data_IF_497238963478
#
_entry.id   IF_497238963478
#
_cell.length_a   1.000
_cell.length_b   1.000
_cell.length_c   1.000
_cell.angle_alpha   90.00
_cell.angle_beta   90.00
_cell.angle_gamma   90.00
#
_symmetry.space_group_name_H-M   'P 1'
#
loop_
_entity.id
_entity.type
_entity.pdbx_description
1 polymer ?
#
# COMPACT_ATOMS: atom_id res chain seq x y z
N UNK A 1 7.03 42.89 -22.08
CA UNK A 1 7.17 42.51 -20.70
C UNK A 1 6.08 41.61 -20.34
N UNK A 2 6.14 40.21 -21.13
CA UNK A 2 5.07 39.22 -21.34
C UNK A 2 5.58 38.20 -20.05
N UNK A 3 4.25 38.52 -19.17
CA UNK A 3 3.96 37.88 -17.96
C UNK A 3 2.82 36.40 -18.46
N UNK A 4 2.59 35.70 -19.29
CA UNK A 4 1.97 35.00 -19.77
C UNK A 4 2.39 33.27 -18.59
N UNK A 5 1.32 33.36 -17.41
CA UNK A 5 0.85 32.64 -16.48
C UNK A 5 0.34 31.55 -16.96
N UNK A 6 0.86 30.34 -17.68
CA UNK A 6 0.30 29.03 -18.00
C UNK A 6 0.09 28.27 -17.11
N UNK A 7 -1.63 28.50 -16.63
CA UNK A 7 -2.19 27.49 -15.80
C UNK A 7 -2.08 26.09 -16.36
N UNK A 8 -1.05 24.88 -15.44
CA UNK A 8 -0.57 23.70 -15.54
C UNK A 8 -1.84 22.57 -16.02
N UNK A 9 -2.28 21.85 -16.87
CA UNK A 9 -3.06 21.38 -17.64
C UNK A 9 -3.52 19.90 -16.49
N UNK A 10 -4.06 20.24 -15.17
CA UNK A 10 -4.37 18.99 -14.24
C UNK A 10 -5.64 18.80 -13.78
N UNK A 11 -6.72 19.77 -14.35
CA UNK A 11 -8.01 19.61 -13.52
C UNK A 11 -9.43 19.06 -14.88
N UNK A 12 -9.11 18.47 -15.76
CA UNK A 12 -10.03 18.27 -17.06
C UNK A 12 -11.43 18.02 -16.67
N UNK A 13 -11.62 16.73 -15.60
CA UNK A 13 -13.05 16.45 -14.72
C UNK A 13 -13.66 17.83 -14.23
N UNK A 14 -13.12 18.26 -13.33
CA UNK A 14 -13.73 20.19 -12.31
C UNK A 14 -14.13 21.00 -12.86
N UNK A 15 -13.05 21.43 -14.45
CA UNK A 15 -13.47 22.14 -15.08
C UNK A 15 -14.68 22.12 -15.62
N UNK A 16 -14.74 21.01 -16.62
CA UNK A 16 -15.82 20.96 -17.39
C UNK A 16 -17.33 20.79 -16.90
N UNK A 17 -17.67 20.51 -15.28
CA UNK A 17 -18.39 20.62 -14.69
C UNK A 17 -18.83 21.63 -13.84
N UNK A 18 -17.79 22.58 -13.58
CA UNK A 18 -18.01 23.63 -13.06
C UNK A 18 -18.71 25.04 -13.32
N UNK A 19 -19.19 24.76 -14.76
CA UNK A 19 -20.24 25.55 -15.43
C UNK A 19 -21.38 25.40 -15.44
N UNK A 20 -22.12 23.59 -14.28
CA UNK A 20 -23.13 23.46 -14.43
C UNK A 20 -23.65 23.85 -13.62
N UNK A 21 -24.69 24.65 -13.79
CA UNK A 21 -25.67 25.37 -12.71
C UNK A 21 -26.76 24.67 -11.70
N UNK A 22 -26.36 23.29 -11.88
CA UNK A 22 -26.99 22.05 -11.27
C UNK A 22 -26.67 21.56 -10.12
N UNK A 23 -26.75 20.55 -9.33
CA UNK A 23 -26.44 20.01 -7.88
C UNK A 23 -25.34 18.91 -8.69
N UNK A 24 -25.30 18.80 -9.75
CA UNK A 24 -24.44 17.84 -10.01
C UNK A 24 -22.73 17.90 -10.31
N UNK A 25 -22.39 19.22 -10.14
CA UNK A 25 -21.46 19.78 -10.46
C UNK A 25 -20.14 19.17 -9.68
N UNK A 26 -20.63 18.65 -8.03
CA UNK A 26 -19.76 18.25 -7.49
C UNK A 26 -20.00 16.40 -7.46
N UNK A 27 -21.34 15.94 -7.63
CA UNK A 27 -21.45 14.74 -7.89
C UNK A 27 -20.67 13.97 -8.91
N UNK A 28 -20.52 14.34 -10.03
CA UNK A 28 -19.94 13.92 -11.46
C UNK A 28 -18.29 13.57 -10.97
N UNK A 29 -17.59 14.59 -10.31
CA UNK A 29 -15.89 14.18 -9.88
C UNK A 29 -16.17 13.41 -9.15
N UNK A 30 -16.87 13.08 -7.54
CA UNK A 30 -16.94 12.24 -6.56
C UNK A 30 -17.35 10.81 -7.43
N UNK A 31 -18.37 11.01 -8.22
CA UNK A 31 -18.83 9.62 -8.72
C UNK A 31 -17.39 9.30 -9.70
N UNK A 32 -16.94 9.32 -10.62
CA UNK A 32 -15.39 9.22 -11.28
C UNK A 32 -14.38 9.23 -9.95
N UNK A 33 -14.10 9.75 -8.93
CA UNK A 33 -13.70 9.02 -7.51
C UNK A 33 -13.70 7.85 -7.28
N UNK A 34 -14.71 7.06 -7.67
CA UNK A 34 -15.38 5.83 -7.43
C UNK A 34 -15.20 5.23 -7.90
N UNK A 35 -15.21 5.13 -9.25
CA UNK A 35 -14.62 4.28 -10.25
C UNK A 35 -13.72 3.40 -9.96
N UNK A 36 -12.07 4.13 -9.67
CA UNK A 36 -11.44 2.96 -9.52
C UNK A 36 -11.40 1.97 -8.26
N UNK A 37 -12.19 2.69 -7.16
CA UNK A 37 -12.12 1.61 -6.03
C UNK A 37 -13.61 0.87 -6.74
N UNK A 38 -14.26 0.62 -7.25
CA UNK A 38 -15.30 -0.44 -7.92
C UNK A 38 -14.27 -1.32 -8.53
N UNK A 39 -13.42 -0.75 -9.68
CA UNK A 39 -12.61 -1.49 -10.51
C UNK A 39 -11.95 -2.36 -9.10
N UNK A 40 -11.28 -1.99 -8.75
CA UNK A 40 -10.32 -2.81 -7.50
C UNK A 40 -11.35 -3.82 -6.58
N UNK A 41 -12.38 -3.63 -6.69
CA UNK A 41 -13.10 -4.90 -5.50
C UNK A 41 -13.22 -5.65 -6.89
N UNK A 42 -13.83 -5.27 -7.67
CA UNK A 42 -13.81 -6.52 -8.87
C UNK A 42 -12.84 -7.20 -9.24
N UNK A 43 -11.34 -6.64 -9.85
CA UNK A 43 -10.44 -7.33 -9.51
C UNK A 43 -9.85 -8.58 -7.98
N UNK A 44 -9.81 -7.83 -7.38
CA UNK A 44 -9.55 -8.43 -6.33
C UNK A 44 -9.83 -9.99 -6.14
N UNK A 45 -11.15 -9.99 -6.55
CA UNK A 45 -11.20 -11.80 -6.65
C UNK A 45 -10.35 -12.59 -8.02
N UNK A 46 -9.67 -11.77 -8.72
CA UNK A 46 -8.71 -12.71 -9.72
C UNK A 46 -7.46 -12.53 -9.32
N UNK A 47 -6.82 -12.26 -8.50
CA UNK A 47 -5.64 -11.66 -7.69
C UNK A 47 -5.28 -13.21 -6.96
N UNK A 48 -4.26 -13.76 -7.01
CA UNK A 48 -4.40 -15.03 -5.84
C UNK A 48 -3.37 -14.08 -4.23
N UNK A 49 -3.46 -14.75 -3.77
CA UNK A 49 -3.61 -14.90 -2.45
C UNK A 49 -2.03 -14.27 -2.43
N UNK A 50 -1.25 -13.34 -1.49
CA UNK A 50 0.34 -13.58 -1.33
C UNK A 50 1.04 -14.80 -0.76
N UNK A 51 1.94 -15.44 -1.06
CA UNK A 51 2.83 -16.53 -0.66
C UNK A 51 3.09 -16.35 0.53
N UNK A 52 3.19 -15.20 0.92
CA UNK A 52 3.78 -14.82 2.50
C UNK A 52 2.06 -14.98 3.43
N UNK A 53 1.41 -14.26 3.06
CA UNK A 53 0.27 -14.78 3.61
C UNK A 53 -0.43 -16.06 3.58
N UNK A 54 -0.45 -16.80 2.52
CA UNK A 54 -0.64 -18.40 2.78
C UNK A 54 0.37 -18.93 3.44
N UNK A 55 2.08 -18.75 3.72
CA UNK A 55 2.38 -19.49 4.32
C UNK A 55 2.17 -19.02 6.50
N UNK A 56 1.86 -17.46 6.29
CA UNK A 56 1.64 -17.47 7.43
C UNK A 56 0.27 -17.88 8.29
N UNK A 57 -0.40 -18.45 7.26
CA UNK A 57 -1.97 -19.19 7.74
C UNK A 57 -1.77 -20.69 7.56
N UNK A 58 -0.10 -21.39 7.34
CA UNK A 58 -0.47 -22.50 7.54
C UNK A 58 -0.62 -23.60 6.20
N UNK A 59 -0.55 -22.64 5.20
CA UNK A 59 -1.06 -22.93 3.68
C UNK A 59 0.35 -23.13 2.45
N UNK A 60 1.04 -23.55 3.04
CA UNK A 60 2.56 -23.60 2.87
C UNK A 60 2.51 -24.31 0.87
N UNK A 61 1.76 -25.61 0.99
CA UNK A 61 1.54 -25.98 -0.41
C UNK A 61 1.14 -25.31 -1.18
N UNK A 62 -0.32 -24.15 -1.11
CA UNK A 62 -0.46 -23.28 -2.15
C UNK A 62 0.39 -22.00 -1.91
N UNK A 63 1.33 -21.30 -1.12
CA UNK A 63 2.44 -20.49 -1.46
C UNK A 63 3.60 -21.28 -2.51
N UNK A 64 3.65 -22.49 -2.27
CA UNK A 64 4.80 -22.83 -3.53
C UNK A 64 4.34 -22.80 -4.60
N UNK A 65 2.68 -23.27 -4.78
CA UNK A 65 2.19 -23.28 -5.99
C UNK A 65 2.55 -21.38 -7.12
N UNK A 66 2.05 -20.81 -5.67
CA UNK A 66 1.88 -19.69 -6.11
C UNK A 66 3.14 -19.06 -6.93
N UNK A 67 4.51 -19.21 -5.70
CA UNK A 67 5.79 -18.90 -5.56
C UNK A 67 6.00 -20.13 -7.18
N UNK A 68 6.15 -20.74 -7.29
CA UNK A 68 6.24 -21.26 -8.52
C UNK A 68 5.84 -21.14 -9.93
N UNK A 69 4.37 -20.69 -9.96
CA UNK A 69 4.27 -20.09 -11.18
C UNK A 69 4.08 -18.77 -11.56
N UNK A 70 4.68 -18.06 -10.25
CA UNK A 70 5.25 -16.51 -10.88
C UNK A 70 6.70 -16.35 -11.36
N UNK A 71 7.39 -17.39 -10.36
CA UNK A 71 9.10 -17.49 -10.43
C UNK A 71 9.98 -18.61 -11.31
N UNK A 72 9.29 -19.54 -11.70
CA UNK A 72 9.85 -20.93 -12.02
C UNK A 72 8.93 -21.60 -13.12
N UNK A 73 7.96 -20.81 -14.09
CA UNK A 73 7.03 -21.30 -14.95
C UNK A 73 6.07 -22.75 -14.37
N UNK A 74 6.04 -22.71 -13.02
CA UNK A 74 5.57 -23.46 -13.04
C UNK A 74 5.98 -25.17 -11.94
N UNK A 75 7.60 -24.48 -12.06
CA UNK A 75 8.60 -25.52 -11.14
C UNK A 75 8.65 -24.93 -10.22
N UNK A 76 7.87 -26.28 -9.31
CA UNK A 76 8.34 -26.22 -7.79
C UNK A 76 9.23 -26.88 -6.72
N UNK A 77 10.27 -27.28 -7.71
CA UNK A 77 11.44 -27.98 -7.54
C UNK A 77 12.56 -27.21 -7.86
N UNK A 78 12.53 -25.69 -8.38
CA UNK A 78 13.50 -25.10 -8.57
C UNK A 78 14.03 -24.05 -7.28
N UNK A 79 15.28 -24.46 -7.37
CA UNK A 79 16.18 -23.63 -5.95
C UNK A 79 15.67 -22.92 -6.17
N UNK A 80 15.40 -21.39 -6.83
CA UNK A 80 15.02 -20.52 -6.62
C UNK A 80 13.27 -20.65 -5.59
N UNK A 81 12.62 -20.77 -6.07
CA UNK A 81 11.24 -21.52 -5.11
C UNK A 81 11.49 -21.72 -3.95
N UNK A 82 12.33 -22.89 -3.74
CA UNK A 82 12.73 -23.76 -2.78
C UNK A 82 13.65 -22.53 -1.31
N UNK A 83 14.45 -21.68 -2.27
CA UNK A 83 14.89 -21.04 -1.15
C UNK A 83 14.18 -19.78 -0.92
N UNK A 84 13.43 -18.68 -1.88
CA UNK A 84 12.34 -17.91 -1.50
C UNK A 84 11.65 -18.43 -0.69
N UNK A 85 10.79 -19.82 -0.83
CA UNK A 85 9.65 -20.23 0.06
C UNK A 85 10.58 -20.40 1.80
N UNK A 86 11.92 -20.79 1.63
CA UNK A 86 12.43 -20.75 3.38
C UNK A 86 12.60 -19.48 3.81
N UNK A 87 13.34 -18.55 3.42
CA UNK A 87 13.53 -17.01 3.73
C UNK A 87 12.06 -16.59 3.56
N UNK A 88 10.89 -16.69 3.35
CA UNK A 88 9.71 -16.14 3.64
C UNK A 88 9.09 -17.01 5.14
N UNK A 89 9.18 -18.24 5.15
CA UNK A 89 9.29 -18.91 6.75
C UNK A 89 10.09 -18.52 7.73
N UNK A 90 10.96 -18.53 7.22
CA UNK A 90 12.23 -18.03 8.51
C UNK A 90 11.79 -16.32 8.72
N UNK A 91 11.45 -15.06 7.93
CA UNK A 91 10.85 -13.97 8.20
C UNK A 91 9.55 -14.28 8.80
N UNK A 92 9.06 -15.37 8.59
CA UNK A 92 7.31 -15.39 9.08
C UNK A 92 7.47 -15.74 10.51
N UNK A 93 8.69 -17.10 11.05
CA UNK A 93 9.04 -17.41 12.21
C UNK A 93 9.64 -16.43 13.22
N UNK A 94 10.14 -15.88 12.65
CA UNK A 94 11.21 -14.08 13.13
C UNK A 94 10.39 -13.36 13.98
N UNK A 95 9.14 -12.82 13.33
CA UNK A 95 8.02 -11.82 12.74
C UNK A 95 7.14 -12.73 14.13
N UNK A 96 6.83 -13.91 14.00
CA UNK A 96 6.13 -14.48 15.46
C UNK A 96 6.88 -14.20 16.61
N UNK A 97 8.21 -14.44 16.67
CA UNK A 97 8.87 -14.32 18.07
C UNK A 97 8.97 -13.09 18.45
N UNK A 98 8.96 -11.98 17.58
CA UNK A 98 9.27 -10.53 17.61
C UNK A 98 7.95 -9.88 18.25
N UNK A 99 6.50 -10.12 17.22
CA UNK A 99 5.53 -9.98 17.84
C UNK A 99 5.31 -10.28 19.40
N UNK A 100 5.67 -11.69 19.84
CA UNK A 100 5.05 -12.21 21.03
C UNK A 100 5.56 -11.17 22.17
N UNK A 101 6.69 -10.32 22.00
CA UNK A 101 7.46 -9.94 22.82
C UNK A 101 7.46 -8.50 21.96
N UNK A 102 6.92 -7.92 21.50
CA UNK A 102 6.85 -6.09 20.78
C UNK A 102 5.51 -5.72 21.01
N UNK A 103 4.74 -4.87 22.18
CA UNK A 103 3.57 -4.35 22.36
C UNK A 103 3.69 -2.56 22.02
N UNK A 104 2.82 -1.77 22.39
CA UNK A 104 2.58 -0.42 22.20
C UNK A 104 4.26 0.52 23.64
N UNK A 105 4.29 -0.58 24.13
CA UNK A 105 5.14 -0.11 25.26
C UNK A 105 6.15 -0.14 24.87
N UNK A 106 6.62 -0.69 23.73
CA UNK A 106 7.84 -0.88 23.17
C UNK A 106 8.62 0.45 22.49
N UNK A 107 8.06 1.43 22.75
CA UNK A 107 7.95 2.28 21.52
C UNK A 107 8.85 3.54 23.05
N UNK A 108 8.33 3.42 24.10
CA UNK A 108 8.86 4.22 25.36
C UNK A 108 10.24 3.44 26.17
N UNK A 109 10.24 2.00 26.07
CA UNK A 109 11.07 1.43 26.44
C UNK A 109 12.79 1.88 26.59
N UNK A 110 13.11 1.70 25.70
CA UNK A 110 14.57 2.63 25.33
C UNK A 110 14.34 3.76 24.70
N UNK A 111 15.68 4.17 25.40
CA UNK A 111 16.11 5.33 24.66
C UNK A 111 15.83 5.53 23.35
N UNK A 112 16.91 4.57 22.49
CA UNK A 112 16.70 4.66 20.90
C UNK A 112 15.16 4.55 20.43
N UNK A 113 14.72 3.56 20.86
CA UNK A 113 13.02 3.78 20.37
C UNK A 113 12.41 4.98 20.46
N UNK A 114 12.58 5.64 21.63
CA UNK A 114 11.86 7.23 22.07
C UNK A 114 12.79 8.35 20.97
N UNK A 115 13.78 8.09 20.26
CA UNK A 115 14.53 8.71 19.27
C UNK A 115 13.72 8.48 17.97
N UNK A 116 13.90 7.43 17.96
CA UNK A 116 12.81 7.09 16.57
C UNK A 116 11.70 6.99 16.40
N UNK A 117 10.62 6.95 17.59
CA UNK A 117 9.51 7.83 17.73
C UNK A 117 9.43 9.18 17.20
N UNK A 118 10.59 10.33 17.96
CA UNK A 118 10.14 11.73 17.89
C UNK A 118 10.71 12.06 16.44
N UNK A 119 11.37 11.36 15.71
CA UNK A 119 11.73 11.23 14.52
C UNK A 119 10.39 11.49 13.69
N UNK A 120 9.81 10.28 13.59
CA UNK A 120 8.61 9.76 12.96
C UNK A 120 7.36 10.63 12.70
N UNK A 121 7.58 10.93 14.41
CA UNK A 121 6.04 12.63 14.70
C UNK A 121 6.51 13.81 13.77
N UNK A 122 7.85 14.07 14.09
CA UNK A 122 8.30 15.17 13.51
C UNK A 122 8.06 15.04 11.79
N UNK A 123 8.46 13.96 11.21
CA UNK A 123 8.29 14.05 10.04
C UNK A 123 7.15 13.71 9.45
N UNK A 124 6.27 13.29 10.26
CA UNK A 124 4.73 13.42 10.04
C UNK A 124 4.09 14.53 10.26
N UNK A 125 4.16 15.21 11.30
CA UNK A 125 4.04 16.77 11.53
C UNK A 125 4.30 17.52 10.56
N UNK A 126 5.58 17.77 10.32
CA UNK A 126 5.94 18.58 8.97
C UNK A 126 5.74 18.50 7.75
N UNK A 127 5.26 17.14 7.22
CA UNK A 127 4.70 16.27 5.95
C UNK A 127 2.84 17.22 6.07
N UNK A 128 2.66 16.86 6.99
CA UNK A 128 0.98 17.38 7.08
C UNK A 128 1.29 18.68 6.86
N UNK A 129 2.03 19.65 8.07
CA UNK A 129 2.47 20.66 8.17
C UNK A 129 2.25 21.53 6.85
N UNK A 130 3.19 21.14 6.28
CA UNK A 130 3.78 21.91 4.64
C UNK A 130 2.38 22.02 3.74
N UNK A 131 0.87 21.78 4.17
CA UNK A 131 0.17 22.51 2.92
C UNK A 131 -0.18 21.16 2.10
N UNK A 132 0.32 20.32 2.58
CA UNK A 132 0.00 18.84 1.49
C UNK A 132 -1.54 18.67 1.53
N UNK A 133 -2.80 19.20 2.96
CA UNK A 133 -3.80 18.47 2.83
C UNK A 133 -4.52 19.70 2.76
N UNK A 134 -4.09 20.98 1.91
CA UNK A 134 -4.99 22.34 2.00
C UNK A 134 -4.60 22.41 -0.28
N UNK A 135 -5.47 20.97 -0.60
CA UNK A 135 -5.58 21.40 -2.21
C UNK A 135 -7.51 21.14 -2.72
#
# INVERSE_FOLDING_TARGET
MDGTFHPRRTRKATFGTFHLPTSWSWRIPSAIQALPSVIQLVLIWFIPESPRWLCSKGREEQALRVLAYYHADGNRTDALVEYEFEEIRAAIRFDKEVAANVGWSSFFKTPGNRRRLRIMIAIAFFSQWSGNNLM
#
